data_IF_446337162353
#
_entry.id   IF_446337162353
#
_cell.length_a   1.000
_cell.length_b   1.000
_cell.length_c   1.000
_cell.angle_alpha   90.00
_cell.angle_beta   90.00
_cell.angle_gamma   90.00
#
_symmetry.space_group_name_H-M   'P 1'
#
loop_
_entity.id
_entity.type
_entity.pdbx_description
1 polymer ?
#
# COMPACT_ATOMS: atom_id res chain seq x y z
N UNK A 1 -40.56 8.17 -36.89
CA UNK A 1 -40.24 6.66 -35.87
C UNK A 1 -39.35 7.74 -34.64
N UNK A 2 -39.81 7.88 -33.85
CA UNK A 2 -38.27 8.63 -32.51
C UNK A 2 -38.26 7.65 -31.89
N UNK A 3 -36.78 7.69 -31.77
CA UNK A 3 -35.85 6.55 -30.98
C UNK A 3 -35.59 7.24 -29.54
N UNK A 4 -36.57 6.71 -28.39
CA UNK A 4 -36.38 6.54 -26.97
C UNK A 4 -34.92 6.49 -26.46
N UNK A 5 -34.11 7.67 -26.04
CA UNK A 5 -32.98 7.45 -25.97
C UNK A 5 -32.53 6.58 -24.55
N UNK A 6 -32.29 5.45 -24.58
CA UNK A 6 -32.15 4.46 -23.00
C UNK A 6 -31.57 5.84 -22.39
N UNK A 7 -31.87 5.84 -21.01
CA UNK A 7 -31.35 6.06 -19.67
C UNK A 7 -30.47 5.34 -19.70
N UNK A 8 -29.11 5.67 -19.10
CA UNK A 8 -27.73 5.01 -18.74
C UNK A 8 -28.24 4.66 -17.45
N UNK A 9 -28.48 3.48 -16.76
CA UNK A 9 -28.57 3.48 -15.21
C UNK A 9 -27.36 4.01 -14.45
N UNK A 10 -27.80 4.97 -13.72
CA UNK A 10 -26.37 5.07 -12.74
C UNK A 10 -25.55 3.86 -12.27
N UNK A 11 -24.27 3.86 -11.94
CA UNK A 11 -23.76 2.54 -11.76
C UNK A 11 -24.45 2.44 -10.08
N UNK A 12 -24.82 0.98 -9.65
CA UNK A 12 -25.31 0.61 -8.58
C UNK A 12 -24.09 1.10 -7.64
N UNK A 13 -24.50 1.24 -6.54
CA UNK A 13 -23.49 2.10 -5.42
C UNK A 13 -22.67 0.17 -4.67
N UNK A 14 -21.83 0.10 -4.51
CA UNK A 14 -21.14 -0.98 -4.10
C UNK A 14 -20.97 -0.91 -2.94
N UNK A 15 -22.14 -2.17 -2.42
CA UNK A 15 -22.84 -2.46 -1.00
C UNK A 15 -21.91 -2.91 -0.05
N UNK A 16 -20.47 -3.06 -0.84
CA UNK A 16 -19.17 -4.18 -0.22
C UNK A 16 -18.63 -3.01 0.94
N UNK A 17 -18.34 -3.72 1.50
CA UNK A 17 -17.89 -3.40 3.32
C UNK A 17 -16.33 -3.19 3.10
N UNK A 18 -15.81 -1.73 3.05
CA UNK A 18 -14.10 -1.74 2.73
C UNK A 18 -13.11 -1.38 4.18
N UNK A 19 -12.57 -1.65 4.43
CA UNK A 19 -11.38 -1.59 5.79
C UNK A 19 -9.61 -1.82 5.43
N UNK A 20 -8.68 -0.76 6.18
CA UNK A 20 -7.54 -0.66 5.61
C UNK A 20 -6.97 -1.60 7.09
N UNK A 21 -6.69 -2.89 7.18
CA UNK A 21 -6.06 -3.02 8.24
C UNK A 21 -4.74 -2.76 8.13
N UNK A 22 -4.38 -2.57 9.35
CA UNK A 22 -3.01 -2.11 9.20
C UNK A 22 -1.89 -3.00 10.07
N UNK A 23 -0.65 -3.77 9.18
CA UNK A 23 -0.15 -5.35 9.64
C UNK A 23 0.68 -4.22 10.58
N UNK A 24 1.17 -3.75 10.17
CA UNK A 24 2.47 -2.65 11.22
C UNK A 24 2.80 -1.56 10.79
N UNK A 25 3.51 0.01 11.88
CA UNK A 25 3.37 0.82 11.80
C UNK A 25 4.93 1.33 11.96
N UNK A 26 5.84 0.80 12.22
CA UNK A 26 6.89 0.82 12.09
C UNK A 26 7.80 1.53 11.87
N UNK A 27 9.17 2.44 11.67
CA UNK A 27 9.97 2.80 10.90
C UNK A 27 11.04 1.56 10.80
N UNK A 28 12.08 1.85 10.01
CA UNK A 28 13.02 0.78 9.99
C UNK A 28 13.88 -0.12 11.16
N UNK A 29 13.76 0.53 11.73
CA UNK A 29 14.53 0.21 13.30
C UNK A 29 13.70 -0.02 14.07
N UNK A 30 11.88 -0.21 14.31
CA UNK A 30 11.27 -0.29 15.46
C UNK A 30 10.10 -1.42 15.03
N UNK A 31 11.21 -2.43 15.17
CA UNK A 31 10.89 -3.84 15.25
C UNK A 31 9.37 -4.28 15.93
N UNK A 32 9.51 -3.35 17.09
CA UNK A 32 8.27 -4.34 17.88
C UNK A 32 6.80 -3.52 17.33
N UNK A 33 6.77 -3.09 16.59
CA UNK A 33 6.05 -2.12 15.56
C UNK A 33 5.31 -2.85 14.77
N UNK A 34 6.20 -3.83 14.13
CA UNK A 34 6.37 -4.61 12.91
C UNK A 34 6.63 -3.71 11.93
N UNK A 35 6.96 -3.87 10.25
CA UNK A 35 7.45 -2.70 9.21
C UNK A 35 5.96 -2.47 8.61
N UNK A 36 5.87 -1.27 8.60
CA UNK A 36 4.68 -0.66 7.80
C UNK A 36 4.14 -1.50 7.06
N UNK A 37 3.17 -1.71 7.01
CA UNK A 37 2.62 -3.02 5.79
C UNK A 37 0.73 -2.71 6.33
N UNK A 38 -0.17 -2.76 5.41
CA UNK A 38 -1.06 -2.67 5.39
C UNK A 38 -1.96 -3.85 4.41
N UNK A 39 -3.30 -3.92 4.55
CA UNK A 39 -3.86 -4.85 3.63
C UNK A 39 -5.76 -3.99 3.79
N UNK A 40 -5.86 -4.03 2.08
CA UNK A 40 -7.50 -3.64 1.98
C UNK A 40 -8.19 -4.94 1.91
N UNK A 41 -9.07 -4.42 2.68
CA UNK A 41 -9.80 -5.82 2.64
C UNK A 41 -11.03 -5.51 2.14
N UNK A 42 -12.12 -6.03 1.72
CA UNK A 42 -13.26 -6.05 1.11
C UNK A 42 -14.52 -6.87 1.88
N UNK A 43 -15.31 -6.91 2.37
CA UNK A 43 -15.93 -7.98 3.43
C UNK A 43 -15.39 -8.68 3.85
N UNK A 44 -13.91 -8.17 4.85
CA UNK A 44 -13.25 -8.88 5.65
C UNK A 44 -12.11 -9.79 4.97
N UNK A 45 -12.25 -9.78 3.40
CA UNK A 45 -11.43 -10.47 2.85
C UNK A 45 -10.20 -9.82 1.69
N UNK A 46 -8.84 -10.48 2.28
CA UNK A 46 -7.82 -9.49 1.85
C UNK A 46 -7.78 -9.38 0.42
N UNK A 47 -7.69 -8.32 -0.38
CA UNK A 47 -7.90 -7.82 -1.62
C UNK A 47 -6.35 -7.53 -2.37
N UNK A 48 -5.79 -6.69 -1.50
CA UNK A 48 -4.41 -6.33 -1.47
C UNK A 48 -3.38 -5.93 -0.26
N UNK A 49 -2.40 -6.43 -0.39
CA UNK A 49 -1.31 -6.21 0.64
C UNK A 49 -0.58 -4.78 0.11
N UNK A 50 -0.45 -4.06 1.05
CA UNK A 50 0.81 -3.06 0.40
C UNK A 50 1.78 -3.01 1.23
N UNK A 51 3.14 -3.36 0.72
CA UNK A 51 4.37 -4.20 0.81
C UNK A 51 4.51 -4.88 1.73
N UNK A 52 5.93 -5.35 1.61
CA UNK A 52 6.06 -7.28 2.45
C UNK A 52 7.40 -7.18 3.43
N UNK A 53 7.92 -6.20 4.37
CA UNK A 53 8.80 -6.13 4.90
C UNK A 53 9.04 -7.52 5.75
N UNK A 54 9.87 -7.42 6.86
CA UNK A 54 10.04 -8.46 7.54
C UNK A 54 8.90 -8.74 8.64
N UNK A 55 8.55 -9.79 8.93
CA UNK A 55 7.93 -10.02 9.73
C UNK A 55 6.47 -10.38 9.13
N UNK A 56 5.53 -9.45 8.19
CA UNK A 56 4.58 -9.34 7.32
C UNK A 56 4.07 -10.20 6.83
N UNK A 57 4.63 -10.90 6.27
CA UNK A 57 3.80 -11.87 5.57
C UNK A 57 3.77 -13.18 6.77
N UNK A 58 3.87 -13.29 7.37
CA UNK A 58 3.73 -14.07 9.32
C UNK A 58 2.81 -13.54 9.57
N UNK A 59 2.52 -12.48 9.64
CA UNK A 59 1.47 -11.63 10.16
C UNK A 59 0.05 -11.69 9.48
N UNK A 60 0.12 -11.63 8.13
CA UNK A 60 -1.00 -11.74 7.11
C UNK A 60 -1.37 -13.29 7.52
N UNK A 61 -0.30 -14.29 7.13
CA UNK A 61 -0.81 -15.65 7.34
C UNK A 61 -1.53 -15.94 8.62
N UNK A 62 -1.32 -15.44 9.59
CA UNK A 62 -1.99 -15.56 11.17
C UNK A 62 -3.54 -14.90 11.15
N UNK A 63 -3.70 -13.80 10.36
CA UNK A 63 -4.82 -12.80 10.01
C UNK A 63 -5.82 -13.98 9.13
N UNK A 64 -5.28 -14.06 8.20
CA UNK A 64 -6.39 -14.41 6.74
C UNK A 64 -6.11 -16.35 6.29
N UNK A 65 -4.95 -16.84 6.73
CA UNK A 65 -5.04 -18.40 6.72
C UNK A 65 -4.60 -18.79 5.09
N UNK A 66 -4.70 -17.39 4.35
CA UNK A 66 -4.31 -17.73 2.95
C UNK A 66 -2.90 -16.74 2.70
N UNK A 67 -2.12 -17.33 1.29
CA UNK A 67 -1.03 -16.41 0.67
C UNK A 67 -1.88 -14.94 0.14
N UNK A 68 -1.44 -14.04 0.20
CA UNK A 68 -2.01 -12.60 -0.22
C UNK A 68 -2.15 -12.55 -1.85
N UNK A 69 -3.45 -12.69 -2.46
CA UNK A 69 -4.11 -12.61 -3.66
C UNK A 69 -3.17 -11.86 -4.80
N UNK A 70 -2.74 -10.23 -4.07
CA UNK A 70 -2.38 -9.20 -4.53
C UNK A 70 -0.96 -8.42 -3.71
N UNK A 71 -0.08 -8.18 -4.01
CA UNK A 71 0.73 -7.20 -3.65
C UNK A 71 1.37 -6.35 -4.31
N UNK A 72 1.31 -4.73 -3.74
CA UNK A 72 1.91 -3.73 -4.37
C UNK A 72 3.21 -3.15 -3.45
N UNK A 73 3.69 -2.53 -3.95
CA UNK A 73 4.86 -2.28 -3.64
C UNK A 73 6.00 -1.11 -3.55
N UNK A 74 5.64 -0.37 -2.26
CA UNK A 74 5.90 1.59 -2.65
C UNK A 74 7.20 1.54 -3.10
N UNK A 75 8.56 0.93 -2.59
CA UNK A 75 9.76 1.37 -2.69
C UNK A 75 10.42 -0.25 -2.13
N UNK A 76 11.90 -0.25 -2.80
CA UNK A 76 12.73 -1.26 -2.32
C UNK A 76 13.78 -1.53 -1.48
N UNK A 77 13.29 -0.03 -0.17
CA UNK A 77 13.61 -0.67 1.20
C UNK A 77 13.85 -2.00 1.61
N UNK A 78 14.54 -2.80 2.59
CA UNK A 78 14.03 -4.05 2.87
C UNK A 78 13.61 -4.05 4.47
N UNK A 79 13.07 -3.12 4.94
CA UNK A 79 11.73 -3.05 5.62
C UNK A 79 10.05 -2.87 4.84
N UNK A 80 9.71 -2.57 3.61
CA UNK A 80 9.20 -2.91 3.06
C UNK A 80 9.12 -4.27 1.68
N UNK A 81 10.54 -4.81 1.57
CA UNK A 81 10.42 -5.67 0.56
C UNK A 81 11.12 -7.40 0.97
N UNK A 82 11.83 -7.04 2.51
CA UNK A 82 12.30 -8.46 2.71
C UNK A 82 11.78 -9.52 2.97
N UNK A 83 9.89 -9.50 3.47
CA UNK A 83 9.66 -10.39 3.41
C UNK A 83 8.94 -11.33 1.96
N UNK A 84 9.19 -10.52 0.66
CA UNK A 84 9.19 -11.23 -0.54
C UNK A 84 10.00 -11.86 -0.89
N UNK A 85 10.88 -12.38 -0.32
CA UNK A 85 11.67 -13.82 -0.38
C UNK A 85 11.04 -15.43 0.26
N UNK A 86 10.13 -14.77 1.58
CA UNK A 86 9.53 -15.61 2.22
C UNK A 86 8.44 -15.91 1.36
N UNK A 87 8.15 -15.20 1.19
CA UNK A 87 5.97 -15.09 -0.14
C UNK A 87 6.54 -16.09 -1.09
N UNK A 88 7.95 -16.13 -1.68
CA UNK A 88 8.56 -16.94 -2.88
C UNK A 88 8.48 -17.91 -2.42
N UNK A 89 9.00 -18.51 -1.19
CA UNK A 89 9.54 -19.77 -1.12
C UNK A 89 7.97 -20.43 -0.92
N UNK A 90 7.11 -19.73 -0.08
CA UNK A 90 5.49 -20.55 0.15
C UNK A 90 4.72 -20.42 -1.50
N UNK A 91 5.61 -19.62 -2.20
CA UNK A 91 4.61 -19.59 -3.06
C UNK A 91 5.35 -20.81 -4.72
N UNK A 92 6.39 -20.64 -4.45
CA UNK A 92 7.45 -21.64 -5.19
C UNK A 92 7.09 -23.07 -5.41
N UNK A 93 6.87 -23.92 -4.17
CA UNK A 93 7.25 -24.60 -3.69
C UNK A 93 6.30 -25.71 -3.55
N UNK A 94 5.12 -25.14 -3.93
CA UNK A 94 3.65 -24.96 -3.62
C UNK A 94 2.75 -25.07 -5.04
N UNK A 95 2.72 -26.16 -5.90
CA UNK A 95 2.50 -25.66 -7.59
C UNK A 95 1.06 -25.14 -7.53
N UNK A 96 -0.22 -25.56 -6.31
CA UNK A 96 -1.07 -25.11 -6.04
C UNK A 96 -1.17 -23.45 -6.24
N UNK A 97 -0.04 -22.91 -5.18
CA UNK A 97 -0.18 -21.39 -5.02
C UNK A 97 1.16 -20.82 -6.10
N UNK A 98 1.92 -21.24 -6.99
CA UNK A 98 3.00 -20.93 -7.83
C UNK A 98 2.27 -20.22 -8.83
N UNK A 99 2.50 -18.86 -9.03
CA UNK A 99 1.98 -17.89 -9.96
C UNK A 99 0.78 -17.19 -9.99
N UNK A 100 0.18 -17.38 -8.64
CA UNK A 100 -0.90 -16.80 -8.07
C UNK A 100 -1.07 -15.49 -7.69
N UNK A 101 -0.38 -15.15 -6.95
CA UNK A 101 -0.15 -14.07 -6.10
C UNK A 101 0.44 -13.10 -7.01
N UNK A 102 -0.67 -11.86 -7.56
CA UNK A 102 -0.04 -10.39 -8.40
C UNK A 102 0.69 -9.70 -7.71
N UNK A 103 1.97 -9.49 -8.08
CA UNK A 103 2.94 -7.77 -7.47
C UNK A 103 2.76 -7.24 -8.28
N UNK A 104 2.38 -6.27 -7.83
CA UNK A 104 2.23 -5.16 -8.80
C UNK A 104 3.18 -3.89 -8.13
N UNK A 105 3.95 -3.69 -9.33
CA UNK A 105 5.66 -2.76 -9.07
C UNK A 105 5.50 -1.68 -9.99
N UNK A 106 6.16 -0.62 -9.53
CA UNK A 106 6.00 0.19 -10.59
C UNK A 106 7.37 -0.44 -11.55
N UNK A 107 7.40 -0.08 -13.07
CA UNK A 107 8.61 -0.54 -13.56
C UNK A 107 9.93 -0.10 -13.25
N UNK A 108 9.81 1.08 -12.86
CA UNK A 108 11.49 1.54 -12.30
C UNK A 108 12.21 0.88 -11.05
N UNK A 109 11.10 0.27 -10.56
CA UNK A 109 11.39 -0.49 -9.56
C UNK A 109 11.86 -2.40 -9.43
N UNK A 110 11.95 -2.20 -10.90
CA UNK A 110 11.89 -3.67 -10.68
C UNK A 110 12.95 -4.30 -10.71
N UNK A 111 14.79 -3.28 -11.46
CA UNK A 111 16.24 -3.70 -11.57
C UNK A 111 16.63 -3.35 -9.40
N UNK A 112 15.81 -2.67 -9.23
CA UNK A 112 16.17 -2.55 -7.91
C UNK A 112 15.28 -3.73 -6.97
N UNK A 113 14.02 -4.13 -6.96
CA UNK A 113 13.94 -5.68 -6.89
C UNK A 113 14.80 -6.84 -7.06
N UNK A 114 14.85 -6.59 -8.21
CA UNK A 114 15.76 -7.90 -8.78
C UNK A 114 17.34 -8.14 -8.04
N UNK A 115 17.91 -7.06 -8.18
CA UNK A 115 19.08 -6.57 -7.28
C UNK A 115 19.32 -6.89 -5.41
N UNK A 116 17.89 -6.68 -5.24
CA UNK A 116 17.84 -7.32 -3.36
C UNK A 116 17.45 -8.10 -2.95
N UNK A 117 15.88 -8.37 -3.64
CA UNK A 117 15.49 -9.94 -3.24
C UNK A 117 15.35 -11.26 -4.34
N UNK A 118 15.24 -11.05 -5.68
CA UNK A 118 15.12 -11.69 -6.74
C UNK A 118 16.52 -12.61 -7.15
N UNK A 119 17.51 -12.16 -6.71
CA UNK A 119 18.89 -12.72 -7.39
C UNK A 119 18.67 -14.03 -6.75
N UNK A 120 18.75 -13.33 -5.11
CA UNK A 120 18.58 -14.93 -4.05
C UNK A 120 18.34 -15.79 -4.35
N UNK A 121 16.66 -15.89 -4.91
CA UNK A 121 16.03 -17.48 -5.02
C UNK A 121 16.64 -18.28 -5.96
N UNK A 122 17.34 -17.46 -7.12
CA UNK A 122 17.92 -18.09 -8.28
C UNK A 122 18.85 -19.50 -8.14
N UNK A 123 19.61 -19.11 -6.72
CA UNK A 123 20.83 -19.93 -6.31
C UNK A 123 20.44 -21.13 -6.08
N UNK A 124 19.15 -21.50 -5.40
CA UNK A 124 19.15 -22.69 -4.78
C UNK A 124 19.24 -23.78 -5.18
N UNK A 125 19.68 -25.07 -4.67
CA UNK A 125 20.02 -25.95 -4.70
C UNK A 125 19.00 -27.12 -6.16
N UNK A 126 17.70 -26.62 -5.66
CA UNK A 126 17.02 -27.37 -6.23
C UNK A 126 16.94 -27.35 -7.66
N UNK A 127 18.22 -26.81 -8.38
CA UNK A 127 18.10 -26.82 -10.00
C UNK A 127 17.81 -25.14 -10.37
N UNK A 128 18.06 -24.02 -9.46
CA UNK A 128 17.60 -22.75 -9.91
C UNK A 128 16.11 -22.49 -9.73
N UNK A 129 15.65 -21.52 -10.06
CA UNK A 129 14.66 -20.75 -9.70
C UNK A 129 14.65 -19.42 -9.98
N UNK A 130 13.40 -18.81 -10.84
CA UNK A 130 13.55 -17.57 -11.29
C UNK A 130 12.39 -17.01 -10.09
N UNK A 131 12.90 -16.23 -9.26
CA UNK A 131 11.70 -15.45 -8.31
C UNK A 131 10.28 -15.19 -9.05
N UNK A 132 10.14 -14.41 -10.70
CA UNK A 132 9.35 -14.10 -11.14
C UNK A 132 8.30 -14.82 -11.34
N UNK A 133 9.06 -16.10 -11.52
CA UNK A 133 7.93 -17.09 -12.04
C UNK A 133 7.22 -18.11 -10.74
N UNK A 134 7.50 -17.37 -9.89
CA UNK A 134 6.94 -17.70 -8.37
C UNK A 134 5.62 -16.47 -8.12
N UNK A 135 5.47 -15.66 -9.38
CA UNK A 135 4.35 -15.11 -8.87
C UNK A 135 3.89 -14.46 -10.75
N UNK A 136 2.75 -13.60 -10.58
CA UNK A 136 2.02 -13.09 -11.38
C UNK A 136 2.76 -11.74 -11.61
N UNK A 137 3.92 -11.01 -11.88
CA UNK A 137 4.02 -9.96 -12.28
C UNK A 137 3.12 -9.01 -12.80
N UNK A 138 2.93 -7.93 -12.70
CA UNK A 138 2.33 -6.40 -13.31
C UNK A 138 3.09 -5.80 -13.05
N UNK A 139 4.02 -5.17 -13.82
CA UNK A 139 4.80 -3.61 -14.44
C UNK A 139 3.22 -3.23 -13.93
N UNK A 140 3.84 -2.02 -13.57
CA UNK A 140 2.78 -0.68 -14.57
C UNK A 140 3.68 0.62 -14.47
N UNK A 141 2.86 1.83 -14.95
CA UNK A 141 3.73 3.29 -14.82
C UNK A 141 2.44 4.14 -14.29
N UNK A 142 1.49 4.38 -14.17
CA UNK A 142 0.42 5.14 -13.43
C UNK A 142 -0.58 5.03 -12.54
N UNK A 143 -0.77 3.48 -12.79
CA UNK A 143 -1.90 2.70 -12.21
C UNK A 143 -2.18 1.37 -12.55
N UNK A 144 -2.83 0.46 -11.88
CA UNK A 144 -3.40 -0.83 -12.50
C UNK A 144 -5.15 -1.05 -12.52
N UNK A 145 -5.05 -1.97 -12.84
CA UNK A 145 -6.30 -2.41 -12.56
C UNK A 145 -6.29 -3.65 -11.21
N UNK A 146 -7.05 -4.01 -10.60
CA UNK A 146 -7.31 -4.99 -9.53
C UNK A 146 -8.77 -5.73 -9.19
N UNK A 147 -9.40 -6.10 -9.81
CA UNK A 147 -10.53 -6.82 -9.31
C UNK A 147 -11.35 -5.75 -9.94
N UNK A 148 -11.57 -5.09 -11.14
CA UNK A 148 -12.52 -4.13 -11.51
C UNK A 148 -12.26 -2.43 -10.88
N UNK A 149 -11.62 -2.58 -10.29
CA UNK A 149 -11.34 -1.35 -9.23
C UNK A 149 -9.92 -0.92 -9.85
N UNK A 150 -9.41 0.75 -10.49
CA UNK A 150 -8.61 1.30 -10.76
C UNK A 150 -7.81 1.44 -9.72
N UNK A 151 -6.65 1.26 -9.71
CA UNK A 151 -5.80 2.59 -8.30
C UNK A 151 -4.80 3.11 -8.97
N UNK A 152 -4.91 4.47 -8.70
CA UNK A 152 -3.77 5.38 -8.88
C UNK A 152 -2.70 5.32 -8.54
N UNK A 153 -1.44 5.38 -9.37
CA UNK A 153 -0.10 5.57 -8.17
C UNK A 153 0.50 6.88 -8.74
N UNK A 154 1.08 7.33 -7.03
CA UNK A 154 2.11 8.47 -7.60
C UNK A 154 3.15 8.80 -6.64
N UNK A 155 4.39 9.18 -7.53
CA UNK A 155 5.26 9.56 -6.97
C UNK A 155 5.47 10.31 -5.69
N UNK A 156 6.53 9.78 -4.67
CA UNK A 156 6.44 10.27 -3.32
C UNK A 156 7.94 10.33 -3.29
N UNK A 157 7.79 11.43 -2.31
CA UNK A 157 9.09 12.16 -1.80
C UNK A 157 10.39 11.29 -0.90
N UNK A 158 10.89 10.36 -1.67
CA UNK A 158 11.52 9.36 -0.64
C UNK A 158 12.68 9.11 -1.73
N UNK A 159 14.08 10.01 -0.82
CA UNK A 159 15.52 9.58 -1.15
C UNK A 159 15.22 10.34 -3.06
N UNK A 160 15.70 9.03 -4.67
CA UNK A 160 16.17 9.46 -5.43
C UNK A 160 14.40 9.83 -6.11
N UNK A 161 14.05 11.10 -6.83
CA UNK A 161 12.72 10.60 -7.47
C UNK A 161 12.58 9.96 -8.32
N UNK A 162 11.47 9.13 -8.67
CA UNK A 162 11.07 7.75 -8.97
C UNK A 162 11.54 6.53 -8.67
N UNK A 163 11.92 6.56 -7.68
CA UNK A 163 12.16 5.13 -6.94
C UNK A 163 11.50 5.09 -5.46
N UNK A 164 10.65 5.87 -5.13
CA UNK A 164 9.00 5.26 -4.55
C UNK A 164 7.71 6.05 -4.75
N UNK A 165 6.29 5.33 -4.44
CA UNK A 165 5.47 5.34 -4.53
C UNK A 165 4.20 5.18 -3.46
N UNK A 166 3.19 6.01 -4.22
CA UNK A 166 2.27 5.77 -3.15
C UNK A 166 0.56 5.17 -4.06
N UNK A 167 0.11 4.81 -3.44
CA UNK A 167 -1.47 4.08 -3.70
C UNK A 167 -2.73 4.84 -3.37
N UNK A 168 -3.79 4.51 -4.68
CA UNK A 168 -4.63 5.82 -4.03
C UNK A 168 -5.86 4.95 -4.72
N UNK A 169 -7.18 4.36 -3.73
CA UNK A 169 -8.40 3.75 -4.44
C UNK A 169 -9.25 5.44 -4.16
N UNK A 170 -9.80 5.98 -5.23
CA UNK A 170 -9.86 7.21 -5.28
C UNK A 170 -11.79 6.86 -4.45
N UNK A 171 -11.57 7.72 -3.52
CA UNK A 171 -13.09 8.04 -2.42
C UNK A 171 -13.04 7.20 -1.01
N UNK A 172 -12.18 5.92 -1.11
CA UNK A 172 -11.43 4.89 -0.43
C UNK A 172 -10.48 5.59 0.36
N UNK A 173 -9.65 5.11 0.18
CA UNK A 173 -8.32 5.08 0.53
C UNK A 173 -7.08 5.88 -0.37
N UNK A 174 -5.81 6.20 0.81
CA UNK A 174 -4.21 6.52 0.07
C UNK A 174 -3.35 6.13 1.07
N UNK A 175 -2.48 5.29 0.03
CA UNK A 175 -1.15 4.82 1.31
C UNK A 175 0.17 5.63 0.40
N UNK A 176 0.83 6.52 1.22
CA UNK A 176 1.61 7.07 0.67
C UNK A 176 3.01 6.20 0.53
N UNK A 177 3.34 5.42 1.36
CA UNK A 177 4.42 4.63 1.39
C UNK A 177 5.24 5.61 1.96
N UNK A 178 6.82 5.82 2.03
CA UNK A 178 7.93 6.85 2.66
C UNK A 178 7.67 7.82 1.96
N UNK A 179 7.96 9.01 2.64
CA UNK A 179 7.75 10.35 2.07
C UNK A 179 7.93 11.56 3.10
N UNK A 180 8.78 12.52 2.12
CA UNK A 180 8.51 14.04 2.57
C UNK A 180 7.12 14.35 2.54
N UNK A 181 6.38 15.56 2.70
CA UNK A 181 5.18 15.99 2.39
C UNK A 181 4.73 15.82 1.19
N UNK A 182 3.75 15.85 0.12
CA UNK A 182 3.58 15.93 -0.96
C UNK A 182 1.79 16.44 -1.12
N UNK A 183 1.90 17.41 -0.54
CA UNK A 183 0.24 18.17 -0.09
C UNK A 183 -0.66 18.28 -1.62
N UNK A 184 0.54 18.93 -2.60
CA UNK A 184 -0.38 18.91 -3.96
C UNK A 184 -0.90 17.52 -4.68
N UNK A 185 -0.25 16.31 -4.22
CA UNK A 185 -0.26 14.92 -5.07
C UNK A 185 -1.33 14.70 -3.88
N UNK A 186 -1.34 14.33 -2.78
CA UNK A 186 -2.93 14.16 -1.30
C UNK A 186 -3.83 14.69 -2.03
N UNK A 187 -3.81 16.02 -1.95
CA UNK A 187 -4.97 17.11 -2.65
C UNK A 187 -5.72 16.76 -3.81
N UNK A 188 -5.03 16.32 -5.22
CA UNK A 188 -5.77 15.54 -6.63
C UNK A 188 -5.85 14.05 -6.50
N UNK A 189 -5.79 13.27 -5.30
CA UNK A 189 -6.06 11.81 -5.36
C UNK A 189 -7.38 11.92 -4.17
N UNK A 190 -6.75 12.60 -3.30
CA UNK A 190 -7.91 12.67 -2.18
C UNK A 190 -9.06 13.37 -1.93
N UNK A 191 -10.42 12.92 -1.89
CA UNK A 191 -11.58 13.78 -1.33
C UNK A 191 -11.97 13.44 -0.27
N UNK A 192 -13.03 14.29 0.19
CA UNK A 192 -13.50 14.46 2.03
C UNK A 192 -13.69 13.14 2.48
N UNK A 193 -13.59 12.14 1.77
CA UNK A 193 -14.08 10.75 2.05
C UNK A 193 -13.39 9.73 2.50
N UNK A 194 -11.73 10.03 1.51
CA UNK A 194 -10.63 9.59 1.25
C UNK A 194 -9.82 8.93 2.48
N UNK A 195 -9.88 8.32 3.30
CA UNK A 195 -8.31 7.73 4.10
C UNK A 195 -7.08 7.95 3.47
N UNK A 196 -6.38 8.72 4.39
CA UNK A 196 -4.64 9.20 3.65
C UNK A 196 -4.22 8.08 5.05
N UNK A 197 -3.27 7.29 5.00
CA UNK A 197 -2.37 6.97 5.65
C UNK A 197 -1.08 7.61 5.41
N UNK A 198 -0.20 7.91 6.18
CA UNK A 198 0.98 8.79 5.62
C UNK A 198 1.86 8.66 6.61
N UNK A 199 3.32 8.40 5.91
CA UNK A 199 4.35 8.17 6.77
C UNK A 199 4.62 9.44 7.92
N UNK A 200 4.90 9.53 9.04
CA UNK A 200 5.24 10.25 9.97
C UNK A 200 5.84 9.97 11.44
N UNK A 201 7.33 10.93 11.20
CA UNK A 201 7.87 10.82 12.47
C UNK A 201 7.39 12.05 13.67
N UNK A 202 7.96 11.31 14.96
CA UNK A 202 8.34 13.08 15.84
C UNK A 202 8.87 14.12 14.85
N UNK A 203 9.83 13.90 14.46
CA UNK A 203 11.11 14.20 14.19
C UNK A 203 11.12 14.13 12.30
N UNK A 204 10.90 14.75 11.55
CA UNK A 204 11.12 14.94 10.04
C UNK A 204 12.78 15.01 9.60
N UNK A 205 13.18 14.32 8.78
CA UNK A 205 14.37 14.24 8.17
C UNK A 205 14.39 14.32 6.36
N UNK A 206 15.71 14.63 6.01
CA UNK A 206 15.27 14.33 4.67
C UNK A 206 14.29 13.05 3.64
N UNK A 207 14.37 12.28 4.19
CA UNK A 207 13.66 10.61 3.67
C UNK A 207 12.19 10.81 3.81
N UNK A 208 12.25 11.69 5.23
CA UNK A 208 10.70 11.23 5.73
C UNK A 208 10.06 13.03 6.68
N UNK A 209 8.66 12.62 6.62
CA UNK A 209 8.32 13.54 7.17
C UNK A 209 8.12 13.59 8.42
N UNK A 210 8.02 14.75 9.37
CA UNK A 210 7.50 15.07 10.49
C UNK A 210 6.72 15.81 10.84
N UNK A 211 5.87 15.56 12.31
CA UNK A 211 4.93 16.08 12.15
C UNK A 211 4.53 17.61 12.31
N UNK A 212 5.52 18.37 12.60
CA UNK A 212 5.73 19.75 12.16
C UNK A 212 5.26 20.34 10.53
N UNK A 213 6.31 19.21 9.81
CA UNK A 213 5.94 19.49 8.42
C UNK A 213 4.59 18.91 7.64
N UNK A 214 3.72 18.41 8.51
CA UNK A 214 2.33 18.24 8.14
C UNK A 214 1.87 19.15 8.79
N UNK A 215 1.49 19.66 9.73
CA UNK A 215 1.56 21.39 10.32
C UNK A 215 1.60 22.16 9.73
N UNK A 216 2.44 22.42 8.95
CA UNK A 216 2.96 23.67 8.18
C UNK A 216 2.63 23.59 6.82
N UNK A 217 2.43 22.12 5.97
CA UNK A 217 2.54 21.98 4.60
C UNK A 217 0.71 21.69 4.31
N UNK A 218 -0.03 21.01 4.95
CA UNK A 218 -1.05 20.35 4.74
C UNK A 218 -2.45 21.57 5.27
N UNK A 219 -3.12 21.47 3.93
CA UNK A 219 -4.56 21.99 4.73
C UNK A 219 -4.49 21.53 5.74
N UNK A 220 -5.85 22.32 6.44
CA UNK A 220 -6.33 21.65 7.66
C UNK A 220 -7.32 20.72 7.07
N UNK A 221 -8.03 20.44 5.96
CA UNK A 221 -9.26 19.76 5.55
C UNK A 221 -8.58 18.11 5.17
N UNK A 222 -7.36 18.50 4.60
CA UNK A 222 -6.71 16.96 4.00
C UNK A 222 -6.12 16.65 5.60
N UNK A 223 -5.48 17.37 6.74
CA UNK A 223 -4.77 17.06 7.97
C UNK A 223 -5.90 16.12 8.84
N UNK A 224 -7.07 16.30 8.83
CA UNK A 224 -8.45 15.41 9.34
C UNK A 224 -8.58 13.97 8.49
N UNK A 225 -8.12 13.45 7.54
CA UNK A 225 -7.51 12.80 6.60
C UNK A 225 -6.71 11.87 6.82
N UNK A 226 -5.85 12.17 7.93
CA UNK A 226 -4.50 11.66 7.98
C UNK A 226 -4.66 10.22 9.43
N UNK A 227 -4.09 9.29 8.48
CA UNK A 227 -3.37 8.44 9.36
C UNK A 227 -2.00 8.26 9.54
N UNK A 228 -1.65 8.51 10.47
CA UNK A 228 -0.32 8.44 10.71
C UNK A 228 0.32 7.21 10.95
N UNK A 229 1.14 6.77 10.27
CA UNK A 229 2.24 5.79 10.65
C UNK A 229 3.88 6.08 9.95
N UNK A 230 4.52 4.57 10.63
CA UNK A 230 5.99 4.88 10.29
C UNK A 230 6.59 5.45 11.42
N UNK A 231 6.06 5.40 12.17
CA UNK A 231 6.48 5.91 13.82
C UNK A 231 7.73 5.12 14.61
N UNK A 232 8.88 5.49 15.14
CA UNK A 232 10.45 4.98 15.88
C UNK A 232 9.91 4.53 17.16
N UNK A 233 8.58 4.69 17.60
CA UNK A 233 8.24 4.22 18.92
C UNK A 233 6.55 3.89 19.77
N UNK A 234 6.11 3.60 20.21
CA UNK A 234 4.82 3.48 21.29
C UNK A 234 4.72 5.03 21.69
N UNK A 235 5.99 5.41 22.17
CA UNK A 235 5.88 7.02 22.76
C UNK A 235 5.47 7.96 21.73
N UNK A 236 6.30 7.72 20.62
CA UNK A 236 6.30 9.09 19.55
C UNK A 236 4.58 8.61 19.13
N UNK A 237 4.14 7.26 19.31
CA UNK A 237 2.98 7.47 18.20
C UNK A 237 1.68 8.14 19.31
N UNK A 238 2.33 7.98 20.99
CA UNK A 238 1.64 8.96 21.72
C UNK A 238 1.53 10.09 21.86
N UNK A 239 2.67 10.75 21.44
CA UNK A 239 3.02 12.10 21.26
C UNK A 239 2.28 12.73 20.17
N UNK A 240 2.46 11.66 18.58
CA UNK A 240 1.44 12.15 17.74
C UNK A 240 0.22 12.49 18.07
N UNK A 241 -0.64 11.42 18.91
CA UNK A 241 -2.03 12.02 19.22
C UNK A 241 -2.32 12.58 20.13
N UNK A 242 -1.53 12.95 21.20
CA UNK A 242 -1.19 14.65 21.96
C UNK A 242 -1.52 15.53 20.68
N UNK A 243 -1.13 15.60 19.62
CA UNK A 243 -0.55 16.57 18.30
C UNK A 243 -2.31 16.81 17.83
N UNK A 244 -3.19 15.88 17.97
CA UNK A 244 -4.81 15.86 17.63
C UNK A 244 -4.84 15.12 16.50
N UNK A 245 -3.87 13.90 16.08
CA UNK A 245 -3.54 13.60 14.76
C UNK A 245 -4.45 11.93 15.05
N UNK A 246 -4.83 11.27 14.18
CA UNK A 246 -5.10 10.12 14.24
C UNK A 246 -3.91 8.70 13.89
N UNK A 247 -3.33 8.28 14.85
CA UNK A 247 -2.30 7.35 14.98
C UNK A 247 -2.73 5.43 14.48
N UNK A 248 -1.88 5.21 13.55
CA UNK A 248 -2.28 3.86 13.05
C UNK A 248 -1.97 3.35 14.05
N UNK A 249 -2.38 1.87 14.52
CA UNK A 249 -1.73 0.99 15.58
C UNK A 249 -1.96 -0.21 14.74
N UNK A 250 -0.90 -1.43 15.18
CA UNK A 250 -0.28 -2.57 14.80
C UNK A 250 -1.57 -3.56 14.70
N UNK A 251 -2.05 -4.04 14.02
CA UNK A 251 -3.57 -4.87 13.87
C UNK A 251 -4.76 -4.41 14.19
N UNK A 252 -4.80 -2.66 13.53
CA UNK A 252 -5.94 -1.96 13.69
C UNK A 252 -6.58 -1.74 12.69
N UNK A 253 -7.73 -2.07 12.68
CA UNK A 253 -8.55 -1.90 11.19
C UNK A 253 -9.46 -0.73 11.11
N UNK A 254 -9.12 0.29 9.99
CA UNK A 254 -9.61 1.39 9.81
C UNK A 254 -10.86 1.48 9.12
N UNK A 255 -12.52 1.68 9.21
CA UNK A 255 -13.58 1.56 7.60
C UNK A 255 -13.35 2.73 7.20
N UNK A 256 -13.80 1.96 5.97
CA UNK A 256 -13.55 3.31 4.74
C UNK A 256 -14.51 3.40 3.87
N UNK A 257 -14.74 4.38 3.18
CA UNK A 257 -15.63 4.89 2.50
C UNK A 257 -16.04 3.85 1.23
N UNK A 258 -17.08 2.92 0.24
CA UNK A 258 -16.86 2.65 -0.67
C UNK A 258 -15.92 3.46 -1.92
N UNK A 259 -15.24 2.73 -2.79
CA UNK A 259 -14.49 3.10 -3.34
C UNK A 259 -15.57 4.33 -4.85
N UNK A 260 -15.05 5.33 -5.26
CA UNK A 260 -15.51 6.00 -6.55
C UNK A 260 -15.84 5.02 -7.79
N UNK A 261 -16.67 4.49 -8.46
CA UNK A 261 -16.30 3.93 -9.42
C UNK A 261 -15.76 4.28 -10.94
N UNK A 262 -15.18 4.05 -11.61
CA UNK A 262 -14.28 4.91 -12.67
C UNK A 262 -15.62 5.04 -13.57
N UNK A 263 -15.63 5.69 -14.39
CA UNK A 263 -16.06 6.37 -15.75
C UNK A 263 -14.90 5.39 -16.55
N UNK A 264 -16.40 4.57 -17.96
CA UNK A 264 -14.92 3.98 -18.92
C UNK A 264 -14.78 5.03 -19.80
N UNK A 265 -15.17 6.42 -19.44
CA UNK A 265 -14.81 7.39 -20.67
C UNK A 265 -13.56 8.42 -20.45
N UNK A 266 -12.76 7.79 -19.39
CA UNK A 266 -11.55 8.74 -18.68
C UNK A 266 -10.36 8.03 -19.44
N UNK A 267 -10.43 7.83 -20.80
CA UNK A 267 -9.17 7.15 -21.84
C UNK A 267 -8.74 8.69 -23.01
#
# INVERSE_FOLDING_TARGET
MSRKAGRANAPERDASVWSLHVLGTGAANAVALGSSAAVLERDGRPMLLIDCGPGTLEHFLRCYDTLPPAVFITHGHMDHVAGLERLFHESWFDPARRGKTRIFVHANLLPVLQARVADYPSAIAEGGANFWEGFCLVPFSRGFWLDGWWFDVFATRHHVPGSSYGVALRGCFAWTGDTRPVPEVLTAVADAHTLVAHDCSLVGNPSHTGVDDIEREYPEGLRRQLLLYHYGSEADAQALRQRGFKVAEPDGRYPLHAPHPVRADAG
#
